data_IF_826315461528
#
_entry.id   IF_826315461528
#
_cell.length_a   1.000
_cell.length_b   1.000
_cell.length_c   1.000
_cell.angle_alpha   90.00
_cell.angle_beta   90.00
_cell.angle_gamma   90.00
#
_symmetry.space_group_name_H-M   'P 1'
#
loop_
_entity.id
_entity.type
_entity.pdbx_description
1 polymer ?
#
# COMPACT_ATOMS: atom_id res chain seq x y z
N UNK A 1 -10.03 21.97 -10.61
CA UNK A 1 -9.16 21.41 -9.49
C UNK A 1 -9.83 20.69 -8.81
N UNK A 2 -9.37 19.49 -7.63
CA UNK A 2 -10.27 19.05 -6.97
C UNK A 2 -10.20 19.74 -5.46
N UNK A 3 -11.30 19.56 -5.13
CA UNK A 3 -11.37 19.86 -3.60
C UNK A 3 -11.09 18.86 -2.34
N UNK A 4 -10.38 19.48 -1.61
CA UNK A 4 -10.58 18.64 -0.39
C UNK A 4 -11.17 19.39 0.88
N UNK A 5 -11.75 18.80 1.77
CA UNK A 5 -11.94 19.17 3.53
C UNK A 5 -11.83 18.42 4.51
N UNK A 6 -11.43 19.09 5.25
CA UNK A 6 -10.68 17.94 6.37
C UNK A 6 -11.35 18.35 7.88
N UNK A 7 -11.58 17.58 8.44
CA UNK A 7 -12.84 17.64 10.08
C UNK A 7 -11.22 17.15 10.95
N UNK A 8 -10.88 18.13 11.53
CA UNK A 8 -9.89 17.68 12.89
C UNK A 8 -9.01 17.76 12.29
N UNK A 9 -7.68 17.48 13.49
CA UNK A 9 -6.50 17.13 13.53
C UNK A 9 -6.33 15.98 12.81
N UNK A 10 -5.10 15.68 12.12
CA UNK A 10 -4.60 14.13 11.48
C UNK A 10 -4.03 13.92 12.87
N UNK A 11 -3.82 14.43 13.99
CA UNK A 11 -2.86 13.51 15.70
C UNK A 11 -4.54 13.36 16.30
N UNK A 12 -5.78 13.75 15.99
CA UNK A 12 -6.62 13.67 17.03
C UNK A 12 -6.71 12.34 17.36
N UNK A 13 -7.92 11.47 18.06
CA UNK A 13 -8.17 10.37 18.24
C UNK A 13 -9.19 10.03 16.64
N UNK A 14 -10.28 10.97 15.84
CA UNK A 14 -10.60 11.00 14.90
C UNK A 14 -10.27 11.91 14.01
N UNK A 15 -10.38 11.80 12.64
CA UNK A 15 -9.89 12.71 11.84
C UNK A 15 -10.87 12.49 10.34
N UNK A 16 -11.47 12.98 10.38
CA UNK A 16 -12.11 13.03 8.85
C UNK A 16 -12.09 13.71 7.56
N UNK A 17 -12.15 13.13 6.19
CA UNK A 17 -11.61 13.86 5.14
C UNK A 17 -13.12 13.81 4.20
N UNK A 18 -13.25 14.54 3.37
CA UNK A 18 -14.23 14.98 2.08
C UNK A 18 -13.12 15.22 0.72
N UNK A 19 -12.94 13.97 0.10
CA UNK A 19 -12.09 14.81 -0.89
C UNK A 19 -12.34 14.23 -2.69
N UNK A 20 -12.34 14.92 -3.66
CA UNK A 20 -12.39 14.40 -5.37
C UNK A 20 -11.22 13.44 -5.25
N UNK A 21 -11.92 12.03 -5.36
CA UNK A 21 -10.63 11.38 -5.67
C UNK A 21 -10.60 10.89 -7.26
N UNK A 22 -11.55 11.03 -7.96
CA UNK A 22 -11.26 11.31 -9.35
C UNK A 22 -10.22 12.42 -9.75
N UNK A 23 -9.76 13.39 -9.61
CA UNK A 23 -8.75 14.42 -9.40
C UNK A 23 -7.79 13.87 -8.83
N UNK A 24 -7.55 13.31 -7.54
CA UNK A 24 -6.42 12.91 -7.02
C UNK A 24 -5.47 11.94 -7.84
N UNK A 25 -6.92 10.38 -8.32
CA UNK A 25 -6.24 9.76 -9.14
C UNK A 25 -5.64 10.01 -10.43
N UNK A 26 -6.30 10.86 -11.33
CA UNK A 26 -5.50 11.80 -12.23
C UNK A 26 -4.55 12.37 -11.78
N UNK A 27 -3.77 13.24 -10.67
CA UNK A 27 -3.54 13.74 -10.40
C UNK A 27 -2.05 12.68 -10.19
N UNK A 28 -2.11 11.94 -9.77
CA UNK A 28 -1.34 10.92 -9.33
C UNK A 28 -0.79 9.82 -11.05
N UNK A 29 -1.57 10.12 -11.96
CA UNK A 29 -0.99 9.90 -13.38
C UNK A 29 -1.79 8.18 -13.39
N UNK A 30 -2.96 8.49 -12.30
CA UNK A 30 -3.80 7.18 -12.68
C UNK A 30 -4.95 7.02 -13.59
N UNK A 31 -5.03 6.08 -14.47
CA UNK A 31 -6.15 6.47 -15.29
C UNK A 31 -7.77 5.70 -14.34
N UNK A 32 -8.44 6.62 -14.94
CA UNK A 32 -9.91 6.47 -14.21
C UNK A 32 -10.92 6.00 -15.46
N UNK A 33 -11.54 5.38 -15.23
CA UNK A 33 -12.71 4.91 -16.41
C UNK A 33 -13.46 6.32 -16.55
N UNK A 34 -13.73 6.53 -17.86
CA UNK A 34 -14.57 7.52 -18.32
C UNK A 34 -15.64 7.49 -18.38
N UNK A 35 -16.48 6.69 -17.53
CA UNK A 35 -17.95 6.44 -17.54
C UNK A 35 -18.11 7.24 -16.13
N UNK A 36 -17.37 7.32 -15.35
CA UNK A 36 -17.34 7.40 -13.63
C UNK A 36 -17.26 10.04 -13.56
N UNK A 37 -18.24 9.95 -13.80
CA UNK A 37 -18.80 11.22 -13.80
C UNK A 37 -18.81 12.26 -12.73
N UNK A 38 -18.69 11.66 -11.43
CA UNK A 38 -18.11 12.07 -10.18
C UNK A 38 -17.97 11.17 -9.03
N UNK A 39 -16.42 11.26 -8.17
CA UNK A 39 -16.10 10.45 -7.13
C UNK A 39 -15.36 10.99 -6.35
N UNK A 40 -16.29 11.24 -5.47
CA UNK A 40 -16.19 11.42 -3.96
C UNK A 40 -15.71 10.79 -3.14
N UNK A 41 -14.70 10.82 -1.98
CA UNK A 41 -14.64 10.05 -1.05
C UNK A 41 -14.78 10.59 0.42
N UNK A 42 -15.29 10.12 1.79
CA UNK A 42 -15.79 10.36 2.70
C UNK A 42 -14.07 9.33 3.32
N UNK A 43 -13.62 9.80 4.25
CA UNK A 43 -12.75 8.75 5.02
C UNK A 43 -12.90 9.27 6.37
N UNK A 44 -13.16 8.25 7.35
CA UNK A 44 -12.76 8.64 8.87
C UNK A 44 -11.63 7.84 9.23
N UNK A 45 -10.24 8.34 9.56
CA UNK A 45 -9.23 8.06 10.00
C UNK A 45 -9.75 7.92 11.54
N UNK A 46 -8.93 6.62 12.42
CA UNK A 46 -9.08 6.70 14.04
C UNK A 46 -7.92 6.15 14.61
N UNK A 47 -7.68 6.88 15.74
CA UNK A 47 -6.34 6.00 16.09
C UNK A 47 -6.57 5.99 17.67
N UNK A 48 -5.76 5.17 18.03
CA UNK A 48 -5.70 4.86 19.58
C UNK A 48 -7.05 3.93 19.94
N UNK A 49 -7.67 4.36 21.03
CA UNK A 49 -9.09 3.65 21.92
C UNK A 49 -9.83 3.83 20.74
N UNK A 50 -9.82 4.96 19.76
CA UNK A 50 -11.37 4.98 19.18
C UNK A 50 -11.39 3.75 17.86
N UNK A 51 -9.77 3.66 17.55
CA UNK A 51 -9.24 2.72 16.95
C UNK A 51 -9.89 1.11 17.63
N UNK A 52 -9.35 1.22 18.32
CA UNK A 52 -10.33 0.07 19.19
C UNK A 52 -11.57 -0.28 19.34
N UNK A 53 -11.99 0.74 19.85
CA UNK A 53 -13.21 0.52 19.95
C UNK A 53 -14.79 0.63 18.34
N UNK A 54 -14.03 0.72 17.25
CA UNK A 54 -14.71 0.31 16.18
C UNK A 54 -14.64 -0.79 15.62
N UNK A 55 -13.15 -1.20 16.11
CA UNK A 55 -12.88 -2.63 15.46
C UNK A 55 -14.02 -3.46 16.29
N UNK A 56 -13.87 -3.38 17.67
CA UNK A 56 -14.34 -4.15 18.39
C UNK A 56 -15.93 -4.03 18.02
N UNK A 57 -16.18 -3.13 17.68
CA UNK A 57 -17.90 -2.62 17.39
C UNK A 57 -17.98 -3.94 16.18
N UNK A 58 -17.03 -3.75 15.05
CA UNK A 58 -16.65 -4.93 14.03
C UNK A 58 -16.90 -6.25 14.58
N UNK A 59 -16.27 -6.91 15.48
CA UNK A 59 -16.10 -7.95 15.88
C UNK A 59 -17.18 -8.70 16.63
N UNK A 60 -17.66 -7.85 17.76
CA UNK A 60 -18.38 -7.94 18.11
C UNK A 60 -19.59 -8.39 17.94
N UNK A 61 -20.17 -7.50 16.80
CA UNK A 61 -22.08 -7.24 15.87
C UNK A 61 -21.89 -7.66 14.98
N UNK A 62 -23.32 -8.65 15.06
CA UNK A 62 -23.20 -9.08 12.79
C UNK A 62 -23.62 -7.43 12.46
N UNK A 63 -23.18 -7.95 10.93
CA UNK A 63 -23.08 -7.00 10.23
C UNK A 63 -24.34 -5.43 10.05
N UNK A 64 -25.14 -6.05 10.59
CA UNK A 64 -26.30 -5.18 10.21
C UNK A 64 -26.32 -4.55 11.77
N UNK A 65 -26.25 -4.82 12.87
CA UNK A 65 -26.32 -4.10 14.20
C UNK A 65 -24.79 -3.16 14.36
N UNK A 66 -23.27 -3.79 13.70
CA UNK A 66 -22.21 -3.04 13.11
C UNK A 66 -22.41 -1.74 12.05
N UNK A 67 -23.53 -2.26 10.80
CA UNK A 67 -23.54 -0.94 10.15
C UNK A 67 -24.90 0.27 11.00
N UNK A 68 -25.42 -0.27 11.87
CA UNK A 68 -27.10 0.72 12.37
C UNK A 68 -25.54 1.35 13.82
N UNK A 69 -24.57 0.51 14.14
CA UNK A 69 -23.93 1.52 15.45
C UNK A 69 -23.05 2.11 15.08
N UNK A 70 -22.22 2.03 13.72
CA UNK A 70 -21.66 2.91 13.32
C UNK A 70 -21.72 3.99 12.36
N UNK A 71 -22.79 3.97 11.68
CA UNK A 71 -24.26 4.86 11.26
C UNK A 71 -24.20 6.16 12.70
N UNK A 72 -24.38 5.68 13.86
CA UNK A 72 -24.06 6.44 15.50
C UNK A 72 -23.27 6.64 15.61
N UNK A 73 -22.50 6.22 15.44
CA UNK A 73 -20.41 6.61 15.62
C UNK A 73 -20.82 7.96 14.35
N UNK A 74 -20.65 7.65 13.65
CA UNK A 74 -20.05 9.03 12.82
C UNK A 74 -20.97 10.26 12.35
N UNK A 75 -22.66 10.10 12.75
CA UNK A 75 -23.81 11.51 13.40
C UNK A 75 -23.28 11.75 14.34
N UNK A 76 -22.50 11.27 15.58
CA UNK A 76 -22.09 11.76 16.94
C UNK A 76 -20.83 12.44 16.94
N UNK A 77 -20.07 11.95 15.46
CA UNK A 77 -18.87 13.09 15.26
C UNK A 77 -19.16 14.05 14.49
N UNK A 78 -19.37 14.00 13.42
CA UNK A 78 -19.96 15.42 12.12
C UNK A 78 -21.44 15.54 11.93
N UNK A 79 -21.74 16.50 12.09
CA UNK A 79 -23.36 16.46 11.38
C UNK A 79 -23.51 17.57 10.99
N UNK A 80 -23.97 17.69 9.61
CA UNK A 80 -24.80 18.54 8.60
C UNK A 80 -25.90 19.03 9.55
N UNK A 81 -25.89 20.39 9.52
CA UNK A 81 -27.26 20.69 10.42
C UNK A 81 -27.96 21.90 9.09
N UNK A 82 -29.16 22.41 9.46
CA UNK A 82 -29.68 23.76 8.93
C UNK A 82 -29.62 24.30 9.75
N UNK A 83 -29.09 25.85 9.52
CA UNK A 83 -29.51 27.08 10.35
C UNK A 83 -30.99 27.36 11.05
N UNK A 84 -31.40 26.47 11.60
CA UNK A 84 -32.87 27.21 11.48
C UNK A 84 -33.34 27.43 12.63
N UNK A 85 -32.43 26.92 13.64
CA UNK A 85 -32.64 27.32 15.35
C UNK A 85 -30.79 28.71 15.74
N UNK A 86 -31.66 29.35 17.07
CA UNK A 86 -30.36 30.32 17.14
C UNK A 86 -29.05 29.20 17.78
N UNK A 87 -29.63 27.81 18.72
CA UNK A 87 -28.93 26.85 19.05
C UNK A 87 -28.62 25.56 17.66
N UNK A 88 -27.20 25.40 17.55
CA UNK A 88 -26.94 24.61 16.63
C UNK A 88 -27.14 22.94 17.19
N UNK A 89 -27.20 22.71 18.40
CA UNK A 89 -27.51 21.38 19.04
C UNK A 89 -28.63 21.08 18.35
N UNK A 90 -29.67 22.10 18.88
CA UNK A 90 -31.33 21.52 18.47
C UNK A 90 -31.57 21.55 16.88
N UNK A 91 -30.92 22.26 15.97
CA UNK A 91 -31.08 22.49 14.67
C UNK A 91 -31.03 21.17 14.35
N UNK A 92 -32.44 21.25 12.78
CA UNK A 92 -32.22 19.82 12.27
C UNK A 92 -30.94 19.52 11.47
N UNK A 93 -30.65 18.13 11.43
CA UNK A 93 -29.82 17.85 10.64
C UNK A 93 -29.46 17.94 8.86
N UNK A 94 -29.00 17.95 7.78
CA UNK A 94 -29.54 18.04 6.48
C UNK A 94 -29.78 16.81 6.14
N UNK A 95 -30.85 16.73 5.39
CA UNK A 95 -31.58 15.78 4.72
C UNK A 95 -30.58 14.70 3.43
N UNK A 96 -29.38 15.14 2.78
CA UNK A 96 -28.22 15.06 1.85
C UNK A 96 -28.10 14.64 2.78
N UNK A 97 -27.54 14.92 4.33
CA UNK A 97 -26.26 13.95 5.25
C UNK A 97 -26.92 12.58 5.25
N UNK A 98 -28.05 12.62 5.87
CA UNK A 98 -29.14 11.57 6.08
C UNK A 98 -29.46 10.32 5.08
N UNK A 99 -29.41 11.00 3.45
CA UNK A 99 -29.62 9.74 2.98
C UNK A 99 -28.14 9.75 2.68
N UNK A 100 -26.95 10.20 2.73
CA UNK A 100 -25.45 9.75 2.12
C UNK A 100 -25.08 8.42 3.20
N UNK A 101 -25.72 8.84 4.44
CA UNK A 101 -25.52 7.62 5.37
C UNK A 101 -26.28 6.57 5.62
N UNK A 102 -27.79 6.75 4.71
CA UNK A 102 -28.57 5.62 4.51
C UNK A 102 -28.51 4.95 3.20
N UNK A 103 -27.38 5.08 2.47
CA UNK A 103 -27.20 4.57 1.28
C UNK A 103 -25.77 3.48 1.48
N UNK A 104 -25.55 3.63 2.62
CA UNK A 104 -24.18 2.38 2.89
C UNK A 104 -25.07 0.73 2.88
N UNK A 105 -26.16 0.85 2.09
CA UNK A 105 -25.83 -1.19 1.97
C UNK A 105 -24.80 -1.37 1.28
N UNK A 106 -23.80 -1.75 2.38
CA UNK A 106 -22.82 -2.16 2.03
C UNK A 106 -22.33 -3.07 1.21
N UNK A 107 -21.41 -3.35 0.19
CA UNK A 107 -20.90 -4.40 -0.27
C UNK A 107 -19.66 -5.37 0.87
N UNK A 108 -20.09 -6.48 1.11
CA UNK A 108 -18.91 -7.29 1.80
C UNK A 108 -17.58 -6.70 0.93
N UNK A 109 -16.41 -6.57 1.77
CA UNK A 109 -15.37 -6.37 1.60
C UNK A 109 -15.42 -7.27 0.90
N UNK A 110 -14.88 -7.91 -0.77
CA UNK A 110 -14.32 -8.41 -1.08
C UNK A 110 -13.06 -8.35 -0.72
N UNK A 111 -12.79 -9.68 -0.40
CA UNK A 111 -11.28 -10.22 0.22
C UNK A 111 -10.89 -10.61 -1.02
N UNK A 112 -10.52 -9.79 -2.69
CA UNK A 112 -9.65 -9.98 -3.91
C UNK A 112 -8.04 -10.19 -2.70
N UNK A 113 -7.58 -11.45 -3.32
CA UNK A 113 -5.97 -11.27 -3.10
C UNK A 113 -5.65 -9.81 -2.76
N UNK A 114 -4.79 -9.89 -2.13
CA UNK A 114 -4.55 -8.42 -1.69
C UNK A 114 -3.07 -8.24 -2.56
N UNK A 115 -3.52 -7.73 -3.75
CA UNK A 115 -2.01 -7.41 -4.99
C UNK A 115 -1.79 -6.36 -4.23
N UNK A 116 -0.44 -6.72 -3.53
CA UNK A 116 0.49 -5.86 -2.68
C UNK A 116 0.94 -4.90 -3.30
N UNK A 117 1.09 -3.76 -3.60
CA UNK A 117 1.22 -2.72 -4.54
C UNK A 117 3.03 -2.13 -4.09
N UNK A 118 3.53 -3.25 -3.14
CA UNK A 118 4.45 -2.80 -1.87
C UNK A 118 5.77 -2.52 -2.93
N UNK A 119 5.67 -3.92 -3.67
CA UNK A 119 7.07 -4.25 -4.43
C UNK A 119 7.51 -3.14 -5.95
N UNK A 120 6.09 -2.82 -6.50
CA UNK A 120 6.48 -2.13 -7.59
C UNK A 120 6.78 -0.39 -7.43
N UNK A 121 6.10 0.17 -5.60
CA UNK A 121 6.55 1.15 -5.31
C UNK A 121 8.05 1.16 -4.53
N UNK A 122 8.50 0.20 -4.63
CA UNK A 122 9.48 0.28 -3.97
C UNK A 122 10.89 0.12 -4.83
N UNK A 123 10.68 -0.91 -5.92
CA UNK A 123 11.16 -0.31 -7.45
C UNK A 123 11.07 0.95 -8.51
N UNK A 124 9.99 1.82 -8.01
CA UNK A 124 10.07 3.06 -8.36
C UNK A 124 10.76 4.05 -7.77
N UNK A 125 10.91 3.53 -6.32
CA UNK A 125 11.73 4.66 -4.94
C UNK A 125 12.98 4.47 -5.87
N UNK A 126 13.47 3.08 -5.39
CA UNK A 126 14.83 2.83 -5.81
C UNK A 126 15.22 3.56 -6.90
N UNK A 127 14.55 2.91 -8.04
CA UNK A 127 14.68 3.84 -9.66
C UNK A 127 14.96 5.66 -9.42
N UNK A 128 14.24 6.04 -8.69
CA UNK A 128 14.54 7.39 -8.63
C UNK A 128 14.91 7.90 -7.56
N UNK A 129 15.31 7.11 -6.37
CA UNK A 129 15.93 7.61 -5.04
C UNK A 129 17.61 7.04 -4.77
N UNK A 130 17.22 5.75 -5.44
CA UNK A 130 19.04 5.24 -5.28
C UNK A 130 19.59 5.01 -6.08
N UNK A 131 19.25 5.11 -7.17
CA UNK A 131 19.66 4.70 -9.04
C UNK A 131 20.51 5.95 -8.74
N UNK A 132 20.85 7.05 -8.83
CA UNK A 132 21.84 7.77 -9.64
C UNK A 132 22.75 7.88 -8.53
N UNK A 133 23.09 7.51 -6.89
CA UNK A 133 24.07 7.72 -5.83
C UNK A 133 24.70 6.64 -6.15
N UNK A 134 23.78 5.28 -6.50
CA UNK A 134 24.38 3.90 -6.33
C UNK A 134 25.52 3.97 -7.96
N UNK A 135 24.94 4.37 -8.85
CA UNK A 135 25.53 4.58 -9.83
C UNK A 135 27.03 5.29 -10.47
N UNK A 136 26.92 6.55 -9.02
CA UNK A 136 28.46 7.43 -9.08
C UNK A 136 28.97 6.42 -7.96
N UNK A 137 28.82 5.75 -6.95
CA UNK A 137 29.29 4.57 -6.15
C UNK A 137 30.26 3.93 -7.12
N UNK A 138 29.16 2.90 -7.89
CA UNK A 138 29.83 2.12 -9.14
C UNK A 138 30.87 2.32 -9.76
N UNK A 139 31.09 4.13 -10.38
CA UNK A 139 31.38 4.74 -11.15
C UNK A 139 32.99 4.71 -10.56
N UNK A 140 32.87 5.05 -9.37
CA UNK A 140 34.33 5.12 -8.60
C UNK A 140 34.36 3.97 -7.84
N UNK A 141 34.16 3.15 -7.65
CA UNK A 141 34.75 1.81 -6.79
C UNK A 141 34.79 0.66 -7.84
N UNK A 142 34.09 0.23 -8.40
CA UNK A 142 34.07 -0.67 -9.42
C UNK A 142 32.93 -1.63 -9.39
N UNK A 143 32.35 -2.74 -9.99
CA UNK A 143 31.40 -3.53 -9.70
C UNK A 143 31.33 -4.65 -8.53
N UNK A 144 32.35 -4.59 -8.22
CA UNK A 144 32.84 -5.46 -6.82
C UNK A 144 32.11 -4.80 -5.86
N UNK A 145 31.97 -3.16 -5.64
CA UNK A 145 31.60 -2.83 -4.37
C UNK A 145 29.81 -3.44 -4.49
N UNK A 146 29.01 -3.95 -5.51
CA UNK A 146 27.41 -4.69 -5.70
C UNK A 146 28.01 -6.09 -5.18
N UNK A 147 28.94 -6.51 -4.62
CA UNK A 147 29.32 -8.10 -4.03
C UNK A 147 29.35 -7.92 -2.88
N UNK A 148 30.29 -6.90 -1.98
CA UNK A 148 30.09 -6.69 -0.72
C UNK A 148 28.88 -6.32 -0.21
N UNK A 149 28.08 -5.27 -0.88
CA UNK A 149 26.81 -4.83 -0.53
C UNK A 149 25.86 -5.73 -0.32
N UNK A 150 26.00 -6.89 -1.13
CA UNK A 150 25.03 -8.02 -1.42
C UNK A 150 25.50 -8.77 0.01
N UNK A 151 26.13 -9.28 0.61
CA UNK A 151 26.55 -9.82 1.60
C UNK A 151 26.36 -8.98 2.79
N UNK A 152 26.66 -7.71 3.09
CA UNK A 152 26.19 -6.81 3.97
C UNK A 152 24.49 -6.83 4.05
N UNK A 153 24.14 -6.50 3.31
CA UNK A 153 22.84 -6.22 2.61
C UNK A 153 22.02 -7.72 3.27
N UNK A 154 22.11 -8.91 2.95
CA UNK A 154 22.08 -10.18 3.40
C UNK A 154 22.10 -10.55 5.18
N UNK A 155 22.93 -9.82 5.46
CA UNK A 155 22.82 -10.42 7.22
C UNK A 155 22.23 -9.90 7.87
N UNK A 156 21.33 -8.34 7.41
CA UNK A 156 20.82 -7.36 7.58
C UNK A 156 19.67 -7.05 7.23
N UNK A 157 18.99 -8.25 6.77
CA UNK A 157 17.73 -8.56 6.26
C UNK A 157 16.40 -7.93 7.45
N UNK A 158 15.56 -7.22 6.83
CA UNK A 158 14.17 -7.20 7.91
C UNK A 158 12.92 -8.08 7.40
N UNK A 159 12.39 -8.29 8.27
CA UNK A 159 10.69 -8.87 8.18
C UNK A 159 10.35 -7.99 6.69
N UNK A 160 9.99 -6.73 6.74
CA UNK A 160 9.42 -5.70 5.60
C UNK A 160 10.10 -6.16 4.27
N UNK A 161 10.98 -6.60 4.34
CA UNK A 161 12.13 -6.81 3.12
C UNK A 161 11.32 -8.23 2.70
N UNK A 162 11.43 -9.62 3.63
CA UNK A 162 10.86 -10.59 3.32
C UNK A 162 9.34 -10.34 2.74
N UNK A 163 8.71 -9.71 3.33
CA UNK A 163 7.74 -9.58 2.94
C UNK A 163 7.38 -8.91 1.49
N UNK A 164 8.51 -8.30 1.34
CA UNK A 164 8.84 -7.55 -0.29
C UNK A 164 8.95 -8.61 -0.90
N UNK A 165 9.91 -9.93 -0.89
CA UNK A 165 10.07 -10.78 -1.56
C UNK A 165 8.84 -11.59 -2.01
N UNK A 166 7.83 -11.90 -0.89
CA UNK A 166 6.74 -12.56 -0.95
C UNK A 166 5.87 -12.10 -1.89
N UNK A 167 5.17 -10.47 -1.86
CA UNK A 167 4.70 -10.00 -3.13
C UNK A 167 5.18 -9.71 -4.28
N UNK A 168 6.65 -9.91 -4.57
CA UNK A 168 7.52 -9.93 -5.90
C UNK A 168 7.18 -11.62 -6.17
N UNK A 169 7.21 -12.53 -5.50
CA UNK A 169 6.56 -14.06 -6.07
C UNK A 169 4.93 -14.36 -6.27
N UNK A 170 4.61 -13.80 -5.91
CA UNK A 170 2.79 -13.53 -5.65
C UNK A 170 2.44 -12.98 -6.85
N UNK A 171 3.15 -12.14 -7.72
CA UNK A 171 2.71 -10.90 -8.48
C UNK A 171 4.10 -11.27 -9.94
N UNK A 172 4.68 -11.75 -9.68
CA UNK A 172 6.03 -11.85 -10.92
C UNK A 172 5.76 -11.65 -12.67
N UNK A 173 4.31 -12.40 -12.55
CA UNK A 173 4.02 -11.98 -14.28
C UNK A 173 3.71 -10.31 -14.86
N UNK A 174 3.11 -10.21 -13.88
CA UNK A 174 2.71 -8.69 -13.28
C UNK A 174 4.04 -7.89 -13.34
N UNK A 175 4.89 -7.69 -11.99
CA UNK A 175 6.13 -7.11 -12.10
C UNK A 175 6.91 -7.04 -13.00
N UNK A 176 7.18 -8.29 -13.44
CA UNK A 176 8.13 -8.35 -14.86
C UNK A 176 8.16 -7.61 -15.95
N UNK A 177 6.38 -7.55 -16.07
CA UNK A 177 6.14 -6.63 -17.50
C UNK A 177 6.17 -5.05 -17.35
N UNK A 178 5.97 -4.46 -15.88
CA UNK A 178 5.52 -2.92 -15.44
C UNK A 178 7.04 -2.36 -15.16
N UNK A 179 8.13 -3.90 -14.23
CA UNK A 179 9.29 -2.68 -13.70
C UNK A 179 10.85 -3.54 -14.57
N UNK A 180 11.62 -2.66 -15.62
CA UNK A 180 12.64 -3.27 -16.39
C UNK A 180 13.47 -3.51 -15.24
N UNK A 181 13.90 -4.82 -14.64
CA UNK A 181 15.02 -4.93 -13.84
C UNK A 181 16.17 -3.72 -13.79
N UNK A 182 16.29 -3.37 -12.90
CA UNK A 182 16.99 -2.46 -12.88
C UNK A 182 18.78 -2.73 -12.80
N UNK A 183 18.97 -4.14 -12.56
CA UNK A 183 20.09 -4.57 -12.33
C UNK A 183 20.76 -4.90 -13.70
N UNK A 184 19.43 -5.38 -14.60
CA UNK A 184 19.84 -5.77 -16.17
C UNK A 184 19.94 -4.46 -17.02
N UNK A 185 19.56 -3.54 -16.74
CA UNK A 185 19.73 -2.18 -16.85
C UNK A 185 21.35 -1.96 -16.67
N UNK A 186 21.99 -2.07 -15.38
CA UNK A 186 23.20 -1.75 -15.06
C UNK A 186 24.29 -2.91 -15.59
N UNK A 187 23.82 -4.24 -15.77
CA UNK A 187 24.56 -4.83 -15.72
C UNK A 187 24.86 -4.97 -17.65
N UNK A 188 23.68 -4.64 -18.19
CA UNK A 188 23.86 -4.10 -20.18
C UNK A 188 25.14 -4.18 -20.56
N UNK A 189 25.77 -3.43 -19.84
CA UNK A 189 27.25 -2.97 -20.42
C UNK A 189 28.38 -4.04 -20.18
N UNK A 190 27.75 -4.40 -19.30
CA UNK A 190 29.08 -5.87 -18.96
C UNK A 190 28.85 -6.99 -19.42
N UNK A 191 26.95 -7.36 -19.91
CA UNK A 191 26.56 -8.75 -20.36
C UNK A 191 26.27 -8.19 -22.03
N UNK A 192 26.66 -7.48 -22.46
CA UNK A 192 26.42 -7.49 -23.98
C UNK A 192 25.40 -7.30 -23.97
N UNK A 193 24.34 -6.46 -23.60
CA UNK A 193 23.09 -6.24 -23.91
C UNK A 193 22.04 -6.52 -22.56
N UNK A 194 21.03 -5.85 -21.97
CA UNK A 194 20.14 -5.50 -21.38
C UNK A 194 19.11 -7.14 -21.42
N UNK A 195 19.21 -7.72 -22.41
CA UNK A 195 18.19 -9.15 -22.28
C UNK A 195 19.49 -9.58 -21.81
N UNK A 196 20.31 -10.19 -22.29
CA UNK A 196 21.38 -11.01 -21.87
C UNK A 196 21.75 -10.97 -20.43
N UNK A 197 21.71 -9.66 -19.92
CA UNK A 197 21.73 -9.70 -18.18
C UNK A 197 20.74 -10.16 -18.35
N UNK A 198 19.69 -9.44 -18.08
CA UNK A 198 18.34 -9.89 -18.00
C UNK A 198 18.39 -11.64 -17.34
N UNK A 199 18.38 -12.09 -18.68
CA UNK A 199 18.47 -14.28 -18.48
C UNK A 199 19.58 -14.58 -17.50
N UNK A 200 20.72 -13.39 -17.29
CA UNK A 200 21.72 -14.29 -16.38
C UNK A 200 21.49 -13.74 -15.24
N UNK A 201 20.90 -12.67 -14.76
CA UNK A 201 20.53 -12.36 -13.68
C UNK A 201 19.12 -13.34 -13.00
N UNK A 202 18.41 -13.50 -13.71
CA UNK A 202 17.21 -14.23 -13.95
C UNK A 202 17.81 -15.63 -13.15
N UNK A 203 18.79 -16.26 -13.99
CA UNK A 203 19.42 -17.58 -13.89
C UNK A 203 20.25 -17.74 -12.90
N UNK A 204 20.98 -16.46 -12.28
CA UNK A 204 22.03 -16.46 -11.29
C UNK A 204 21.05 -16.08 -9.48
N UNK A 205 19.67 -16.15 -9.90
CA UNK A 205 19.03 -15.71 -8.96
C UNK A 205 18.85 -17.01 -8.16
N UNK A 206 19.36 -17.11 -7.19
CA UNK A 206 19.73 -18.57 -6.50
C UNK A 206 18.32 -18.40 -5.71
N UNK A 207 17.33 -18.03 -5.56
CA UNK A 207 17.02 -17.80 -4.87
C UNK A 207 15.03 -17.83 -5.39
N UNK A 208 14.98 -17.23 -6.46
CA UNK A 208 13.70 -17.92 -6.87
C UNK A 208 13.70 -18.90 -7.80
N UNK A 209 14.72 -19.85 -8.40
CA UNK A 209 14.56 -20.84 -9.10
C UNK A 209 14.92 -21.92 -8.16
N UNK A 210 15.48 -22.00 -6.79
CA UNK A 210 15.88 -23.40 -5.74
C UNK A 210 14.72 -23.46 -4.88
N UNK A 211 13.55 -23.05 -5.13
CA UNK A 211 11.89 -22.69 -4.20
C UNK A 211 11.64 -24.72 -4.77
N UNK A 212 12.05 -25.42 -3.41
CA UNK A 212 10.93 -26.59 -3.80
C UNK A 212 9.66 -26.54 -4.20
N UNK A 213 8.73 -27.33 -5.10
CA UNK A 213 7.52 -27.38 -5.60
C UNK A 213 6.66 -27.76 -3.85
N UNK A 214 7.02 -28.34 -3.32
CA UNK A 214 6.74 -29.36 -2.22
C UNK A 214 6.61 -28.67 -0.79
N UNK A 215 7.82 -27.51 -0.87
CA UNK A 215 7.55 -26.22 0.13
C UNK A 215 6.70 -25.05 0.35
N UNK A 216 6.11 -24.52 1.81
CA UNK A 216 5.46 -23.45 1.40
C UNK A 216 6.78 -21.96 1.26
N UNK A 217 6.36 -20.46 0.67
CA UNK A 217 7.41 -19.81 0.33
C UNK A 217 7.85 -19.27 1.47
N UNK A 218 6.81 -18.88 2.15
CA UNK A 218 7.20 -18.34 3.40
C UNK A 218 8.06 -19.31 4.34
N UNK A 219 8.05 -20.04 4.16
CA UNK A 219 8.91 -21.25 5.18
C UNK A 219 10.25 -21.46 4.46
N UNK A 220 10.19 -21.54 3.22
CA UNK A 220 11.40 -21.11 2.28
C UNK A 220 12.30 -20.65 2.66
N UNK A 221 11.80 -19.42 2.70
CA UNK A 221 12.36 -17.62 3.04
C UNK A 221 13.25 -17.66 4.35
N UNK A 222 12.61 -17.79 5.54
CA UNK A 222 12.51 -18.31 6.70
C UNK A 222 13.60 -19.02 7.14
N UNK A 223 14.13 -20.40 6.22
CA UNK A 223 14.82 -21.31 6.36
C UNK A 223 16.45 -20.65 5.41
N UNK A 224 16.01 -19.76 4.58
CA UNK A 224 16.92 -19.32 3.81
C UNK A 224 17.99 -18.17 4.46
N UNK A 225 17.31 -17.67 5.29
CA UNK A 225 17.68 -16.48 6.03
C UNK A 225 17.44 -16.48 7.51
N UNK A 226 17.25 -17.73 8.29
CA UNK A 226 17.47 -18.08 9.55
C UNK A 226 18.43 -17.65 10.51
N UNK A 227 19.43 -17.39 9.68
CA UNK A 227 21.16 -17.06 10.39
C UNK A 227 21.07 -15.29 10.38
N UNK A 228 20.16 -14.54 9.50
CA UNK A 228 20.10 -13.46 9.45
C UNK A 228 19.74 -12.77 10.67
N UNK A 229 20.24 -11.40 11.20
CA UNK A 229 19.89 -11.05 12.84
C UNK A 229 18.24 -10.09 13.09
N UNK A 230 18.12 -9.78 11.89
CA UNK A 230 16.52 -9.25 11.47
C UNK A 230 15.76 -10.18 11.46
N UNK A 231 15.16 -11.70 11.13
CA UNK A 231 14.94 -12.86 10.75
C UNK A 231 14.48 -13.34 12.68
N UNK A 232 13.57 -13.36 13.29
CA UNK A 232 12.82 -13.79 14.35
C UNK A 232 12.02 -14.97 14.05
N UNK A 233 12.08 -15.91 14.37
CA UNK A 233 11.84 -17.02 13.99
C UNK A 233 9.80 -16.98 15.24
#
# INVERSE_FOLDING_TARGET
MGHTVYFGNRKSSVYVRFYDKKAEQLQQGLSVDENINSWVRCEYEYHNSKAIAVMTLFIENDYADFVQKYKATVMGHLRFINSDDSNCSRCSTCGWWISFLNTLDGLKFSTGPVKTVQFRKTAKWLSRSVAPTLWAMMSCLGIEFLTGLQETGRDKIKERQLQLIEDYMDNRDGVDKECPNLWAFFASAVCGGYQEALERLKKDSIYINNIPSCMDKREWLNMVFADCEGVKA
#
